data_IF_734759308558
#
_entry.id   IF_734759308558
#
_cell.length_a   1.000
_cell.length_b   1.000
_cell.length_c   1.000
_cell.angle_alpha   90.00
_cell.angle_beta   90.00
_cell.angle_gamma   90.00
#
_symmetry.space_group_name_H-M   'P 1'
#
loop_
_entity.id
_entity.type
_entity.pdbx_description
1 polymer ?
#
# COMPACT_ATOMS: atom_id res chain seq x y z
N UNK A 1 -33.53 -26.27 -3.18
CA UNK A 1 -33.30 -24.71 -2.81
C UNK A 1 -32.29 -23.75 -3.51
N UNK A 2 -31.81 -22.77 -4.06
CA UNK A 2 -31.20 -22.09 -5.01
C UNK A 2 -29.80 -22.21 -4.69
N UNK A 3 -29.10 -22.50 -5.58
CA UNK A 3 -27.19 -21.59 -4.82
C UNK A 3 -27.00 -20.44 -4.72
N UNK A 4 -26.47 -20.21 -3.71
CA UNK A 4 -25.73 -19.02 -3.44
C UNK A 4 -24.77 -18.22 -4.19
N UNK A 5 -24.10 -17.06 -4.73
CA UNK A 5 -23.51 -16.13 -5.50
C UNK A 5 -22.40 -15.84 -4.70
N UNK A 6 -21.37 -16.29 -4.76
CA UNK A 6 -20.28 -15.62 -4.29
C UNK A 6 -19.23 -14.53 -5.24
N UNK A 7 -19.60 -14.04 -4.84
CA UNK A 7 -18.47 -12.90 -5.79
C UNK A 7 -17.17 -12.14 -5.24
N UNK A 8 -15.78 -12.22 -5.35
CA UNK A 8 -14.39 -12.14 -5.47
C UNK A 8 -13.96 -11.32 -6.38
N UNK A 9 -12.54 -10.57 -6.21
CA UNK A 9 -11.88 -9.64 -7.13
C UNK A 9 -11.51 -10.03 -8.14
N UNK A 10 -10.59 -11.45 -7.76
CA UNK A 10 -9.61 -11.91 -8.92
C UNK A 10 -9.97 -13.53 -9.49
N UNK A 11 -9.91 -13.42 -10.57
CA UNK A 11 -10.38 -15.14 -11.21
C UNK A 11 -9.18 -15.95 -10.51
N UNK A 12 -7.98 -15.89 -10.02
CA UNK A 12 -7.34 -16.30 -9.08
C UNK A 12 -7.61 -17.01 -7.81
N UNK A 13 -8.41 -16.02 -7.39
CA UNK A 13 -9.16 -16.17 -6.07
C UNK A 13 -10.40 -17.16 -5.77
N UNK A 14 -11.12 -16.71 -6.97
CA UNK A 14 -12.42 -17.22 -7.47
C UNK A 14 -12.16 -19.18 -7.52
N UNK A 15 -10.68 -19.01 -8.21
CA UNK A 15 -10.21 -20.80 -8.40
C UNK A 15 -10.17 -21.48 -7.03
N UNK A 16 -9.56 -21.01 -6.34
CA UNK A 16 -8.74 -20.83 -4.78
C UNK A 16 -10.55 -21.12 -4.26
N UNK A 17 -11.13 -20.40 -3.78
CA UNK A 17 -12.09 -20.45 -3.19
C UNK A 17 -13.14 -21.74 -3.32
N UNK A 18 -13.51 -21.76 -4.91
CA UNK A 18 -14.24 -22.50 -5.23
C UNK A 18 -13.96 -23.80 -4.58
N UNK A 19 -12.62 -24.62 -4.49
CA UNK A 19 -11.77 -26.04 -4.10
C UNK A 19 -12.19 -26.20 -2.88
N UNK A 20 -12.89 -24.92 -1.88
CA UNK A 20 -13.17 -24.92 -0.58
C UNK A 20 -14.54 -24.98 -0.33
N UNK A 21 -15.30 -24.32 -0.69
CA UNK A 21 -16.82 -24.26 -1.06
C UNK A 21 -17.45 -25.54 -1.88
N UNK A 22 -18.73 -25.96 -0.91
CA UNK A 22 -19.26 -27.20 -2.04
C UNK A 22 -19.98 -26.79 -3.04
N UNK A 23 -20.78 -27.56 -3.58
CA UNK A 23 -21.78 -27.66 -4.76
C UNK A 23 -22.88 -26.50 -4.42
N UNK A 24 -23.19 -26.30 -3.46
CA UNK A 24 -23.82 -24.93 -3.03
C UNK A 24 -23.71 -23.82 -3.50
N UNK A 25 -22.68 -23.40 -3.63
CA UNK A 25 -22.19 -22.58 -4.02
C UNK A 25 -21.75 -22.24 -5.31
N UNK A 26 -22.24 -20.96 -6.33
CA UNK A 26 -21.23 -20.35 -7.52
C UNK A 26 -20.54 -19.05 -7.22
N UNK A 27 -18.84 -19.35 -7.41
CA UNK A 27 -17.92 -18.93 -7.23
C UNK A 27 -17.86 -17.86 -8.71
N UNK A 28 -17.66 -16.65 -8.59
CA UNK A 28 -17.26 -15.68 -9.71
C UNK A 28 -16.50 -14.20 -9.06
N UNK A 29 -15.77 -14.21 -10.20
CA UNK A 29 -14.95 -13.13 -10.13
C UNK A 29 -15.62 -11.52 -10.60
N UNK A 30 -15.54 -10.90 -10.57
CA UNK A 30 -15.65 -9.21 -10.53
C UNK A 30 -14.57 -8.71 -11.47
N UNK A 31 -13.56 -9.03 -11.52
CA UNK A 31 -11.94 -8.79 -12.28
C UNK A 31 -11.88 -7.45 -12.23
N UNK A 32 -11.47 -7.35 -10.75
CA UNK A 32 -11.53 -6.07 -9.90
C UNK A 32 -12.79 -4.88 -9.72
N UNK A 33 -12.45 -3.74 -9.96
CA UNK A 33 -13.72 -2.45 -10.21
C UNK A 33 -14.63 -2.63 -10.78
N UNK A 34 -16.03 -3.23 -10.91
CA UNK A 34 -17.10 -2.86 -12.08
C UNK A 34 -17.66 -1.26 -12.75
N UNK A 35 -17.33 -0.30 -11.52
CA UNK A 35 -17.55 1.23 -11.90
C UNK A 35 -16.45 1.73 -10.99
N UNK A 36 -16.35 3.03 -11.53
CA UNK A 36 -15.49 4.52 -11.01
C UNK A 36 -16.58 5.70 -11.67
N UNK A 37 -15.72 6.57 -11.19
CA UNK A 37 -15.88 7.95 -11.46
C UNK A 37 -15.72 7.90 -12.93
N UNK A 38 -16.80 8.97 -13.31
CA UNK A 38 -16.37 8.81 -15.10
C UNK A 38 -14.98 9.23 -15.48
N UNK A 39 -14.46 8.92 -16.78
CA UNK A 39 -12.99 8.72 -17.31
C UNK A 39 -12.92 10.17 -18.27
N UNK A 40 -11.66 10.72 -18.10
CA UNK A 40 -11.68 11.71 -18.98
C UNK A 40 -11.62 11.29 -20.45
N UNK A 41 -12.80 11.88 -21.05
CA UNK A 41 -12.97 11.89 -22.64
C UNK A 41 -14.56 10.94 -22.91
N UNK A 42 -14.92 10.33 -21.51
CA UNK A 42 -16.54 9.63 -21.86
C UNK A 42 -17.67 10.68 -21.75
N UNK A 43 -17.01 11.98 -22.01
CA UNK A 43 -18.74 13.00 -22.30
C UNK A 43 -18.69 12.97 -24.02
N UNK A 44 -20.00 12.51 -23.84
CA UNK A 44 -21.02 12.06 -25.75
C UNK A 44 -20.73 13.26 -26.36
N UNK A 45 -20.36 13.27 -27.18
CA UNK A 45 -20.41 14.28 -28.63
C UNK A 45 -21.50 15.05 -28.25
N UNK A 46 -21.43 16.89 -27.80
CA UNK A 46 -22.93 17.27 -27.80
C UNK A 46 -23.67 17.22 -28.97
N UNK A 47 -24.81 17.57 -28.96
CA UNK A 47 -25.36 17.39 -30.54
C UNK A 47 -25.40 18.66 -31.45
N UNK A 48 -24.80 18.46 -32.52
CA UNK A 48 -24.79 20.10 -33.27
C UNK A 48 -25.87 20.67 -33.32
N UNK A 49 -27.11 20.52 -33.01
CA UNK A 49 -28.31 21.49 -32.78
C UNK A 49 -28.29 22.30 -31.54
N UNK A 50 -28.00 21.52 -30.36
CA UNK A 50 -27.95 22.15 -29.09
C UNK A 50 -26.55 22.63 -29.06
N UNK A 51 -25.82 22.71 -29.53
CA UNK A 51 -24.48 23.50 -29.75
C UNK A 51 -24.68 25.18 -30.83
N UNK A 52 -25.27 24.89 -31.57
CA UNK A 52 -26.06 26.21 -32.18
C UNK A 52 -26.96 26.83 -31.22
N UNK A 53 -27.96 26.34 -30.85
CA UNK A 53 -28.85 26.43 -29.59
C UNK A 53 -28.32 27.52 -28.88
N UNK A 54 -27.40 26.85 -28.49
CA UNK A 54 -26.45 27.38 -26.81
C UNK A 54 -25.34 28.96 -27.65
N UNK A 55 -24.83 28.54 -28.62
CA UNK A 55 -24.13 29.59 -29.17
C UNK A 55 -25.11 30.87 -29.53
N UNK A 56 -26.15 30.99 -30.20
CA UNK A 56 -27.63 31.63 -30.55
C UNK A 56 -27.66 32.48 -29.09
N UNK A 57 -28.37 32.00 -27.68
CA UNK A 57 -28.96 32.23 -26.60
C UNK A 57 -27.45 33.02 -26.39
N UNK A 58 -26.07 33.00 -26.38
CA UNK A 58 -24.68 32.97 -25.98
C UNK A 58 -24.67 34.77 -26.48
N UNK A 59 -24.81 34.85 -27.86
CA UNK A 59 -24.71 35.72 -28.71
C UNK A 59 -25.67 37.32 -28.26
N UNK A 60 -26.57 36.80 -27.87
CA UNK A 60 -27.43 37.68 -27.18
C UNK A 60 -27.61 38.09 -26.13
N UNK A 61 -26.65 37.75 -24.87
CA UNK A 61 -26.05 38.10 -23.40
C UNK A 61 -25.43 39.38 -23.52
N UNK A 62 -26.05 40.09 -22.53
CA UNK A 62 -24.83 41.04 -22.01
C UNK A 62 -23.48 40.70 -21.77
N UNK A 63 -22.57 41.58 -21.89
CA UNK A 63 -21.16 41.26 -21.72
C UNK A 63 -20.73 40.81 -20.48
N UNK A 64 -21.09 41.37 -19.08
CA UNK A 64 -21.30 40.59 -17.81
C UNK A 64 -21.90 39.63 -17.75
N UNK A 65 -23.13 39.30 -18.52
CA UNK A 65 -23.96 37.97 -17.91
C UNK A 65 -23.17 36.73 -18.92
N UNK A 66 -22.62 37.28 -20.06
CA UNK A 66 -22.09 36.11 -20.70
C UNK A 66 -20.05 35.52 -19.84
N UNK A 67 -20.44 36.47 -19.13
CA UNK A 67 -18.73 36.10 -18.29
C UNK A 67 -19.16 34.86 -17.20
N UNK A 68 -20.51 35.52 -16.45
CA UNK A 68 -21.08 34.65 -15.45
C UNK A 68 -21.80 33.28 -16.15
N UNK A 69 -21.89 33.27 -17.27
CA UNK A 69 -23.25 32.21 -17.81
C UNK A 69 -21.58 31.12 -18.47
N UNK A 70 -20.74 32.08 -19.19
CA UNK A 70 -19.39 30.67 -19.37
C UNK A 70 -18.46 30.91 -17.99
N UNK A 71 -18.77 31.44 -17.36
CA UNK A 71 -17.76 30.50 -15.73
C UNK A 71 -18.60 29.62 -15.35
N UNK A 72 -19.92 29.59 -14.88
CA UNK A 72 -20.89 28.65 -15.10
C UNK A 72 -21.19 27.43 -15.76
N UNK A 73 -21.10 27.63 -16.91
CA UNK A 73 -20.71 26.41 -18.29
C UNK A 73 -19.48 25.47 -17.95
N UNK A 74 -18.37 26.49 -17.83
CA UNK A 74 -17.14 25.86 -17.53
C UNK A 74 -16.71 25.10 -16.14
N UNK A 75 -17.66 25.82 -15.34
CA UNK A 75 -17.80 24.72 -13.97
C UNK A 75 -18.63 23.42 -13.86
N UNK A 76 -19.85 23.44 -14.54
CA UNK A 76 -20.64 22.38 -15.10
C UNK A 76 -19.77 21.30 -16.14
N UNK A 77 -18.90 21.83 -16.92
CA UNK A 77 -18.33 20.74 -17.43
C UNK A 77 -17.24 20.64 -16.86
N UNK A 78 -16.31 21.08 -15.93
CA UNK A 78 -15.49 20.47 -15.29
C UNK A 78 -16.21 19.37 -13.57
N UNK A 79 -17.49 19.80 -13.47
CA UNK A 79 -17.99 18.68 -12.99
C UNK A 79 -18.32 17.37 -13.47
N UNK A 80 -18.76 17.87 -14.23
CA UNK A 80 -19.65 16.83 -15.24
C UNK A 80 -18.12 15.25 -15.55
N UNK A 81 -16.70 16.16 -15.69
CA UNK A 81 -16.11 15.46 -15.87
C UNK A 81 -15.13 15.07 -14.75
N UNK A 82 -14.99 15.51 -13.31
CA UNK A 82 -15.06 15.35 -12.25
C UNK A 82 -15.60 14.01 -11.94
N UNK A 83 -16.92 14.18 -11.96
CA UNK A 83 -18.01 13.06 -11.69
C UNK A 83 -17.98 13.05 -9.94
N UNK A 84 -17.63 14.62 -9.78
CA UNK A 84 -18.00 14.90 -8.15
C UNK A 84 -18.42 16.35 -8.18
N UNK A 85 -19.13 16.68 -7.69
CA UNK A 85 -19.77 18.09 -7.06
C UNK A 85 -19.25 18.60 -5.51
N UNK A 86 -18.06 19.14 -5.45
CA UNK A 86 -18.17 19.36 -3.93
C UNK A 86 -18.81 20.36 -3.44
N UNK A 87 -19.55 21.37 -4.26
CA UNK A 87 -20.55 22.48 -3.94
C UNK A 87 -21.72 22.03 -3.67
N UNK A 88 -22.59 20.49 -4.22
CA UNK A 88 -23.56 20.27 -4.36
C UNK A 88 -23.51 18.48 -2.81
N UNK A 89 -22.80 18.66 -1.75
CA UNK A 89 -22.73 17.35 -0.79
C UNK A 89 -22.36 16.39 -1.51
N UNK A 90 -20.87 16.61 -2.37
CA UNK A 90 -19.90 15.49 -2.87
C UNK A 90 -20.94 13.93 -3.62
N UNK A 91 -21.73 15.06 -4.22
CA UNK A 91 -23.01 14.08 -5.00
C UNK A 91 -21.85 13.51 -6.28
N UNK A 92 -21.90 11.94 -6.26
CA UNK A 92 -21.07 11.27 -7.54
C UNK A 92 -21.74 10.68 -8.07
N UNK A 93 -21.24 10.98 -9.51
CA UNK A 93 -21.75 9.96 -10.88
C UNK A 93 -20.79 9.10 -10.71
N UNK A 94 -21.25 7.44 -10.72
CA UNK A 94 -20.66 6.34 -11.26
C UNK A 94 -20.84 5.82 -12.54
N UNK A 95 -19.98 5.21 -13.22
CA UNK A 95 -20.21 4.70 -14.42
C UNK A 95 -19.56 3.25 -14.49
N UNK A 96 -19.84 2.57 -15.48
CA UNK A 96 -19.61 0.59 -15.97
C UNK A 96 -17.98 1.08 -16.64
N UNK A 97 -17.28 0.28 -16.04
CA UNK A 97 -16.12 0.50 -16.86
C UNK A 97 -16.07 0.18 -17.71
N UNK A 98 -15.20 1.16 -18.69
CA UNK A 98 -15.39 0.22 -19.99
C UNK A 98 -14.61 -1.18 -20.47
N UNK A 99 -15.95 -2.33 -20.39
CA UNK A 99 -15.00 -3.53 -20.92
C UNK A 99 -15.09 -4.62 -19.56
N UNK A 100 -16.39 -3.94 -18.78
CA UNK A 100 -16.75 -5.09 -17.86
C UNK A 100 -18.23 -4.84 -17.48
N UNK A 101 -19.38 -4.65 -18.54
CA UNK A 101 -20.33 -4.28 -19.25
C UNK A 101 -20.66 -6.42 -19.56
N UNK A 102 -19.98 -6.63 -19.51
CA UNK A 102 -19.64 -8.69 -19.80
C UNK A 102 -20.14 -9.33 -18.63
N UNK A 103 -18.95 -8.66 -17.83
CA UNK A 103 -19.01 -9.28 -16.55
C UNK A 103 -20.31 -8.95 -15.52
N UNK A 104 -20.86 -7.49 -15.23
CA UNK A 104 -21.69 -6.96 -15.07
C UNK A 104 -22.82 -7.35 -15.18
N UNK A 105 -23.38 -8.12 -16.58
CA UNK A 105 -24.75 -8.40 -16.99
C UNK A 105 -24.42 -10.00 -16.56
N UNK A 106 -22.98 -11.00 -16.49
CA UNK A 106 -23.28 -12.29 -16.04
C UNK A 106 -23.59 -12.01 -14.76
N UNK A 107 -23.18 -11.22 -13.70
CA UNK A 107 -23.33 -11.37 -12.31
C UNK A 107 -24.53 -10.83 -12.33
N UNK A 108 -25.28 -10.07 -12.69
CA UNK A 108 -26.75 -10.02 -12.89
C UNK A 108 -27.79 -11.09 -13.05
N UNK A 109 -27.40 -11.67 -13.90
CA UNK A 109 -28.12 -12.76 -14.32
C UNK A 109 -28.15 -13.76 -13.29
N UNK A 110 -27.08 -14.10 -12.78
CA UNK A 110 -26.56 -15.13 -11.56
C UNK A 110 -27.30 -15.12 -10.39
N UNK A 111 -27.07 -13.13 -9.95
CA UNK A 111 -27.94 -12.94 -8.86
C UNK A 111 -29.52 -12.84 -9.32
N UNK A 112 -29.89 -12.80 -9.81
CA UNK A 112 -31.65 -13.02 -10.06
C UNK A 112 -31.84 -14.90 -9.60
N UNK A 113 -31.11 -15.90 -9.72
CA UNK A 113 -31.73 -16.79 -9.36
C UNK A 113 -30.59 -17.48 -7.85
N UNK A 114 -29.47 -16.47 -7.37
CA UNK A 114 -29.24 -17.15 -6.31
C UNK A 114 -30.09 -16.56 -4.67
N UNK A 115 -30.00 -17.71 -3.91
CA UNK A 115 -30.91 -17.30 -2.92
C UNK A 115 -29.96 -16.17 -2.17
N UNK A 116 -28.47 -16.09 -2.00
CA UNK A 116 -28.06 -15.29 -1.42
C UNK A 116 -26.91 -14.91 -2.22
N UNK A 117 -25.84 -13.53 -1.79
CA UNK A 117 -25.38 -12.84 -2.63
C UNK A 117 -24.17 -12.91 -1.07
N UNK A 118 -22.72 -13.18 -1.74
CA UNK A 118 -22.02 -13.03 -1.05
C UNK A 118 -20.58 -12.52 -1.46
N UNK A 119 -20.44 -11.44 -1.22
CA UNK A 119 -19.20 -10.22 -1.50
C UNK A 119 -18.14 -10.68 -0.69
N UNK A 120 -17.01 -11.22 -0.86
CA UNK A 120 -16.15 -11.93 -0.81
C UNK A 120 -14.48 -11.29 -0.89
N UNK A 121 -14.87 -9.71 -1.32
CA UNK A 121 -13.62 -9.12 -1.96
C UNK A 121 -12.62 -9.21 -0.92
N UNK A 122 -11.27 -8.54 -0.98
CA UNK A 122 -10.63 -8.02 0.29
C UNK A 122 -11.18 -7.66 1.51
N UNK A 123 -10.13 -7.47 2.40
CA UNK A 123 -10.26 -7.21 3.76
C UNK A 123 -10.73 -5.35 3.92
N UNK A 124 -9.30 -4.96 2.34
CA UNK A 124 -9.07 -3.77 2.87
C UNK A 124 -10.44 -2.70 2.19
N UNK A 125 -10.09 -0.99 2.44
CA UNK A 125 -11.14 -0.24 2.16
C UNK A 125 -11.61 -0.38 0.79
N UNK A 126 -10.40 -0.57 -0.27
CA UNK A 126 -10.78 -1.35 -1.69
C UNK A 126 -11.66 -2.71 -2.21
N UNK A 127 -11.43 -3.89 -1.57
CA UNK A 127 -12.32 -4.16 -1.48
C UNK A 127 -13.72 -4.18 -0.93
N UNK A 128 -13.71 -3.39 0.24
CA UNK A 128 -15.36 -2.85 0.50
C UNK A 128 -16.18 -1.97 -0.39
N UNK A 129 -15.22 -0.97 -0.94
CA UNK A 129 -15.70 -0.76 -2.21
C UNK A 129 -16.55 -1.64 -3.42
N UNK A 130 -15.90 -2.01 -3.33
CA UNK A 130 -15.93 -3.31 -4.96
C UNK A 130 -17.09 -4.06 -4.37
N UNK A 131 -17.34 -4.53 -3.23
CA UNK A 131 -18.38 -4.97 -2.74
C UNK A 131 -19.56 -3.78 -2.74
N UNK A 132 -19.56 -2.99 -2.04
CA UNK A 132 -20.19 -1.73 -2.10
C UNK A 132 -20.55 -1.27 -3.58
N UNK A 133 -20.12 -1.19 -4.56
CA UNK A 133 -20.10 -0.84 -5.98
C UNK A 133 -20.99 -2.33 -6.68
N UNK A 134 -20.37 -3.41 -5.89
CA UNK A 134 -21.28 -4.45 -6.67
C UNK A 134 -22.80 -4.82 -6.16
N UNK A 135 -23.07 -4.33 -5.18
CA UNK A 135 -24.21 -4.46 -4.34
C UNK A 135 -25.13 -2.98 -5.19
N UNK A 136 -24.67 -2.19 -5.10
CA UNK A 136 -25.39 -1.39 -6.32
C UNK A 136 -25.63 -1.37 -7.67
N UNK A 137 -24.59 -1.98 -8.62
CA UNK A 137 -25.26 -2.44 -9.48
C UNK A 137 -26.15 -3.30 -10.06
N UNK A 138 -25.79 -4.40 -8.97
CA UNK A 138 -26.44 -6.21 -9.09
C UNK A 138 -28.14 -5.30 -8.85
N UNK A 139 -28.37 -4.81 -7.73
CA UNK A 139 -29.24 -4.17 -7.33
C UNK A 139 -30.31 -5.14 -6.59
N UNK A 140 -31.68 -5.13 -6.51
CA UNK A 140 -32.34 -6.18 -5.67
C UNK A 140 -32.52 -5.89 -4.27
N UNK A 141 -33.43 -7.16 -3.74
CA UNK A 141 -33.62 -6.86 -2.07
C UNK A 141 -31.93 -7.10 -1.53
N UNK A 142 -31.76 -6.06 -0.72
CA UNK A 142 -30.34 -6.16 0.24
C UNK A 142 -30.03 -7.25 1.49
N UNK A 143 -31.51 -7.78 1.91
CA UNK A 143 -31.57 -9.00 2.80
C UNK A 143 -30.50 -10.16 2.41
N UNK A 144 -30.39 -10.17 0.89
CA UNK A 144 -29.54 -11.22 0.16
C UNK A 144 -28.23 -11.45 0.38
N UNK A 145 -27.50 -9.76 0.42
CA UNK A 145 -26.64 -9.47 0.63
C UNK A 145 -25.48 -9.65 1.92
N UNK A 146 -24.38 -10.35 1.65
CA UNK A 146 -23.93 -11.11 2.77
C UNK A 146 -22.12 -10.63 2.79
N UNK A 147 -21.62 -9.63 3.71
CA UNK A 147 -20.15 -9.45 3.74
C UNK A 147 -19.03 -10.95 4.30
N UNK A 148 -18.54 -11.49 3.43
CA UNK A 148 -17.24 -12.56 3.86
C UNK A 148 -15.98 -11.71 4.12
N UNK A 149 -15.07 -11.80 5.11
CA UNK A 149 -14.12 -10.89 4.71
C UNK A 149 -13.05 -12.22 6.00
N UNK A 150 -11.48 -12.42 5.10
CA UNK A 150 -10.88 -13.21 5.88
C UNK A 150 -9.46 -12.72 5.08
N UNK A 151 -8.45 -12.97 6.22
CA UNK A 151 -7.00 -12.72 6.21
C UNK A 151 -6.38 -13.55 5.66
N UNK A 152 -6.73 -14.81 4.95
CA UNK A 152 -5.86 -16.19 4.29
C UNK A 152 -7.11 -16.67 3.58
N UNK A 153 -6.05 -17.55 2.69
CA UNK A 153 -7.37 -17.88 1.54
C UNK A 153 -6.68 -19.65 1.91
N UNK A 154 -7.12 -20.25 3.50
CA UNK A 154 -6.96 -21.27 3.63
C UNK A 154 -8.88 -21.92 4.05
N UNK A 155 -8.69 -23.70 3.67
CA UNK A 155 -9.58 -24.10 3.68
C UNK A 155 -10.57 -23.75 5.09
N UNK A 156 -9.71 -23.76 6.21
CA UNK A 156 -10.66 -23.47 7.50
C UNK A 156 -10.83 -22.04 7.48
N UNK A 157 -10.14 -21.04 7.49
CA UNK A 157 -10.23 -19.51 7.22
C UNK A 157 -11.81 -19.36 6.36
N UNK A 158 -11.75 -20.30 5.13
CA UNK A 158 -12.76 -19.28 4.45
C UNK A 158 -13.80 -20.01 5.02
N UNK A 159 -13.78 -21.52 5.56
CA UNK A 159 -15.25 -22.12 5.99
C UNK A 159 -15.85 -20.99 7.47
N UNK A 160 -15.13 -20.63 8.11
CA UNK A 160 -15.04 -20.22 9.43
C UNK A 160 -15.82 -18.59 9.06
N UNK A 161 -15.32 -18.05 7.80
CA UNK A 161 -15.74 -16.68 7.96
C UNK A 161 -17.29 -16.70 6.82
N UNK A 162 -16.91 -17.93 5.79
CA UNK A 162 -18.67 -18.22 5.73
C UNK A 162 -19.53 -18.99 6.68
N UNK A 163 -19.89 -19.17 7.51
CA UNK A 163 -20.07 -19.72 8.88
C UNK A 163 -20.77 -18.02 9.67
N UNK A 164 -20.11 -17.33 9.29
CA UNK A 164 -20.30 -16.13 10.55
C UNK A 164 -20.15 -14.90 9.65
N UNK A 165 -20.93 -14.59 8.39
CA UNK A 165 -20.99 -13.45 7.50
C UNK A 165 -21.90 -12.38 8.48
N UNK A 166 -21.06 -10.86 7.44
CA UNK A 166 -21.29 -9.82 8.13
C UNK A 166 -21.68 -8.55 7.37
N UNK A 167 -22.15 -7.90 7.88
CA UNK A 167 -22.99 -6.27 6.64
C UNK A 167 -21.88 -5.85 5.88
N UNK A 168 -22.13 -5.17 5.29
CA UNK A 168 -20.86 -3.98 4.48
C UNK A 168 -20.63 -2.49 5.46
N UNK A 169 -19.51 -2.68 5.33
CA UNK A 169 -18.81 -1.55 6.47
C UNK A 169 -18.79 -0.06 5.88
N UNK A 170 -20.49 0.53 5.76
CA UNK A 170 -20.72 2.06 5.37
C UNK A 170 -19.28 2.44 5.50
N UNK A 171 -18.84 3.17 6.57
CA UNK A 171 -17.48 3.79 7.14
C UNK A 171 -16.00 3.43 6.17
N UNK A 172 -16.15 2.19 6.16
CA UNK A 172 -15.30 1.83 4.79
C UNK A 172 -15.41 2.16 3.65
N UNK A 173 -16.55 2.06 3.08
CA UNK A 173 -16.93 2.67 1.93
C UNK A 173 -16.82 4.35 1.89
N UNK A 174 -17.16 5.12 2.66
CA UNK A 174 -17.08 6.26 2.81
C UNK A 174 -15.67 6.79 2.71
N UNK A 175 -14.45 6.28 3.72
CA UNK A 175 -13.30 6.56 3.69
C UNK A 175 -12.63 6.38 2.11
N UNK A 176 -13.62 5.22 1.66
CA UNK A 176 -12.70 4.99 0.03
C UNK A 176 -13.29 6.01 -0.65
N UNK A 177 -14.47 6.49 -1.00
CA UNK A 177 -15.04 7.62 -1.75
C UNK A 177 -14.32 9.13 -1.30
N UNK A 178 -14.08 9.07 0.14
CA UNK A 178 -13.52 10.63 -0.03
C UNK A 178 -11.81 10.34 0.08
N UNK A 179 -11.26 9.34 -0.03
CA UNK A 179 -9.97 9.24 -1.01
C UNK A 179 -10.28 9.53 -2.75
N UNK A 180 -11.09 8.87 -3.05
CA UNK A 180 -11.46 8.87 -4.53
C UNK A 180 -11.34 10.03 -4.91
N UNK A 181 -12.71 10.86 -4.32
CA UNK A 181 -13.27 12.01 -4.73
C UNK A 181 -12.11 12.98 -4.40
N UNK A 182 -11.27 13.16 -3.22
CA UNK A 182 -9.90 14.33 -3.30
C UNK A 182 -9.10 13.94 -4.50
N UNK A 183 -8.60 12.87 -4.13
CA UNK A 183 -7.85 12.57 -5.68
C UNK A 183 -8.20 13.05 -6.82
N UNK A 184 -9.64 13.16 -6.94
CA UNK A 184 -10.43 13.85 -8.48
C UNK A 184 -10.14 15.25 -8.21
N UNK A 185 -10.71 16.07 -7.12
CA UNK A 185 -10.64 17.35 -6.74
C UNK A 185 -9.27 17.63 -7.28
N UNK A 186 -8.49 17.70 -6.65
CA UNK A 186 -7.15 17.72 -6.14
C UNK A 186 -6.51 17.32 -7.93
N UNK A 187 -6.64 16.49 -8.89
CA UNK A 187 -6.20 16.06 -9.76
C UNK A 187 -6.52 17.17 -10.92
N UNK A 188 -8.23 17.31 -10.79
CA UNK A 188 -8.63 18.07 -11.92
C UNK A 188 -8.52 19.83 -11.51
N UNK A 189 -8.46 20.34 -10.46
CA UNK A 189 -8.22 21.73 -10.16
C UNK A 189 -6.47 22.14 -9.98
N UNK A 190 -5.83 21.26 -9.71
CA UNK A 190 -4.29 21.48 -9.31
C UNK A 190 -3.73 21.29 -10.65
N UNK A 191 -3.67 20.32 -11.20
CA UNK A 191 -3.07 20.31 -12.66
C UNK A 191 -3.14 21.11 -13.54
N UNK A 192 -4.21 21.67 -13.52
CA UNK A 192 -4.40 22.96 -14.58
C UNK A 192 -3.33 23.85 -14.58
N UNK A 193 -3.02 24.16 -13.26
CA UNK A 193 -1.97 25.19 -12.69
C UNK A 193 -0.54 24.82 -12.69
N UNK A 194 -0.64 23.99 -12.53
CA UNK A 194 0.67 23.26 -12.92
C UNK A 194 1.10 23.04 -14.87
N UNK A 195 0.10 23.34 -15.72
CA UNK A 195 0.14 23.65 -16.63
C UNK A 195 0.31 24.67 -17.11
N UNK A 196 -0.25 25.91 -16.76
CA UNK A 196 -0.55 27.34 -16.78
C UNK A 196 1.26 27.72 -16.10
N UNK A 197 1.74 27.34 -15.23
CA UNK A 197 3.00 27.70 -14.23
C UNK A 197 4.22 27.02 -14.38
N UNK A 198 4.20 25.91 -14.82
CA UNK A 198 5.11 24.89 -15.38
C UNK A 198 5.54 24.49 -16.46
N UNK A 199 4.65 23.12 -16.89
CA UNK A 199 5.15 22.68 -17.66
C UNK A 199 3.44 21.89 -17.99
N UNK A 200 2.84 21.18 -19.49
CA UNK A 200 2.28 20.80 -20.15
C UNK A 200 2.09 19.21 -19.38
N UNK A 201 0.86 18.54 -19.37
CA UNK A 201 1.29 16.91 -18.75
C UNK A 201 1.94 16.80 -17.30
N UNK A 202 2.50 17.84 -16.47
CA UNK A 202 2.73 16.99 -14.73
C UNK A 202 0.89 17.24 -14.05
N UNK A 203 0.59 16.68 -13.77
CA UNK A 203 -0.35 16.32 -12.97
C UNK A 203 0.21 16.08 -10.95
N UNK A 204 -1.25 16.89 -10.53
CA UNK A 204 -1.03 16.77 -8.73
C UNK A 204 -1.70 15.73 -8.21
N UNK A 205 -1.79 15.77 -7.14
CA UNK A 205 -2.14 14.23 -6.05
C UNK A 205 -1.94 14.20 -4.84
N UNK A 206 -2.74 13.57 -4.25
CA UNK A 206 -1.62 13.23 -2.80
C UNK A 206 -0.29 12.34 -2.60
N UNK A 207 -0.36 11.71 -3.89
CA UNK A 207 0.95 10.64 -3.83
C UNK A 207 2.33 10.89 -4.03
N UNK A 208 1.76 11.30 -5.32
CA UNK A 208 2.94 11.94 -6.23
C UNK A 208 3.52 13.12 -5.80
N UNK A 209 2.70 14.49 -5.17
CA UNK A 209 2.87 15.91 -4.58
C UNK A 209 4.22 15.78 -3.71
N UNK A 210 3.96 14.85 -2.38
CA UNK A 210 4.45 13.91 -1.28
C UNK A 210 5.71 13.50 -1.87
N UNK A 211 5.44 12.62 -2.91
CA UNK A 211 6.61 11.76 -3.49
C UNK A 211 7.89 12.90 -3.80
N UNK A 212 7.52 13.97 -4.63
CA UNK A 212 8.13 14.98 -4.94
C UNK A 212 8.97 15.89 -4.20
N UNK A 213 7.83 16.26 -3.05
CA UNK A 213 8.53 17.19 -2.22
C UNK A 213 9.67 16.27 -1.54
N UNK A 214 9.39 15.09 -0.79
CA UNK A 214 10.44 14.36 -0.30
C UNK A 214 11.88 14.09 -0.68
N UNK A 215 11.56 13.95 -2.32
CA UNK A 215 12.65 13.86 -3.16
C UNK A 215 13.42 15.61 -3.33
N UNK A 216 12.93 16.40 -3.62
CA UNK A 216 13.43 18.10 -3.27
C UNK A 216 14.12 18.51 -2.07
N UNK A 217 13.46 17.82 -0.89
CA UNK A 217 13.77 17.76 0.17
C UNK A 217 15.04 17.14 0.61
N UNK A 218 15.08 15.96 0.59
CA UNK A 218 16.23 15.45 0.45
C UNK A 218 17.94 15.78 -0.54
N UNK A 219 17.78 16.08 -2.00
CA UNK A 219 17.98 16.68 -3.13
C UNK A 219 18.67 18.27 -2.41
N UNK A 220 18.08 18.85 -1.24
CA UNK A 220 18.56 20.15 -1.05
C UNK A 220 19.39 19.71 -0.05
N UNK A 221 18.81 18.88 1.33
CA UNK A 221 20.21 18.10 1.79
C UNK A 221 21.49 17.74 1.24
N UNK A 222 21.46 17.17 -0.04
CA UNK A 222 22.80 16.79 -0.47
C UNK A 222 23.16 18.11 -1.28
N UNK A 223 22.62 18.98 -1.53
CA UNK A 223 23.57 20.20 -2.33
C UNK A 223 23.99 21.13 -1.18
N UNK A 224 22.77 20.77 -0.04
CA UNK A 224 23.71 21.95 1.81
C UNK A 224 25.13 21.21 2.20
N UNK A 225 25.08 19.55 1.78
CA UNK A 225 25.92 19.10 2.06
C UNK A 225 27.76 18.94 1.65
N UNK A 226 28.35 19.99 2.84
CA UNK A 226 30.28 20.29 2.80
C UNK A 226 30.67 18.80 3.17
N UNK A 227 31.29 18.10 2.11
CA UNK A 227 32.30 17.26 2.90
C UNK A 227 33.43 17.52 3.56
N UNK A 228 33.84 17.00 4.61
CA UNK A 228 34.81 17.09 5.51
C UNK A 228 35.78 15.62 5.43
N UNK A 229 36.94 16.42 5.45
CA UNK A 229 37.76 15.55 5.36
C UNK A 229 37.48 14.36 6.93
N UNK A 230 38.02 13.43 6.71
CA UNK A 230 38.82 12.52 8.12
C UNK A 230 39.15 11.51 7.88
N UNK A 231 40.24 11.05 8.69
CA UNK A 231 41.01 10.09 8.77
C UNK A 231 41.00 9.05 9.90
N UNK A 232 40.70 7.52 9.22
CA UNK A 232 41.07 7.00 10.43
C UNK A 232 41.96 5.88 10.26
N UNK A 233 42.81 5.73 11.86
CA UNK A 233 43.92 5.30 11.58
C UNK A 233 43.59 3.78 12.53
N UNK A 234 44.31 2.82 12.10
CA UNK A 234 44.25 1.48 12.50
C UNK A 234 45.89 1.00 13.15
N UNK A 235 45.96 0.20 13.80
CA UNK A 235 47.23 -0.52 14.15
C UNK A 235 47.17 -1.84 13.91
N UNK A 236 47.22 -2.82 13.45
CA UNK A 236 47.60 -3.71 13.15
C UNK A 236 48.36 -4.99 13.93
N UNK A 237 48.01 -5.29 15.08
CA UNK A 237 49.02 -5.86 16.07
C UNK A 237 49.39 -7.74 16.37
N UNK A 238 50.26 -7.81 16.66
CA UNK A 238 50.07 -9.25 16.84
C UNK A 238 51.10 -9.33 17.90
N UNK A 239 50.96 -10.57 18.59
CA UNK A 239 51.89 -11.09 19.85
C UNK A 239 52.29 -12.38 19.76
N UNK A 240 53.59 -12.53 19.42
CA UNK A 240 54.40 -13.57 19.58
C UNK A 240 53.98 -14.45 18.14
N UNK A 241 53.84 -13.70 16.96
CA UNK A 241 54.11 -14.40 15.64
C UNK A 241 51.88 -14.62 15.56
N UNK A 242 51.45 -14.90 16.02
CA UNK A 242 49.97 -14.87 15.72
C UNK A 242 49.67 -14.18 14.95
N UNK A 243 47.81 -14.12 14.47
CA UNK A 243 47.35 -13.55 13.69
C UNK A 243 47.14 -12.16 13.91
N UNK A 244 47.33 -10.60 13.10
CA UNK A 244 47.12 -9.90 13.64
C UNK A 244 45.87 -9.03 14.03
N UNK A 245 45.88 -8.56 14.92
CA UNK A 245 44.48 -7.93 15.57
C UNK A 245 44.18 -6.46 15.11
N UNK A 246 43.37 -6.29 15.02
CA UNK A 246 43.25 -4.47 14.22
C UNK A 246 42.55 -3.97 15.39
N UNK A 247 43.06 -2.89 15.63
CA UNK A 247 42.54 -2.14 16.49
C UNK A 247 42.83 -0.19 16.01
N UNK A 248 41.81 0.44 16.54
CA UNK A 248 41.68 1.43 15.86
C UNK A 248 42.00 2.74 17.02
N UNK A 249 42.28 3.59 16.35
CA UNK A 249 42.84 4.74 17.46
C UNK A 249 41.88 5.80 17.83
N UNK A 250 41.48 5.52 18.61
CA UNK A 250 39.94 6.33 18.81
C UNK A 250 40.27 7.58 20.08
N UNK A 251 41.50 7.71 20.73
CA UNK A 251 41.71 8.30 21.48
C UNK A 251 43.15 9.10 21.42
N UNK A 252 43.49 10.19 21.63
CA UNK A 252 45.38 10.54 21.88
C UNK A 252 45.15 11.85 23.49
N UNK A 253 45.91 11.60 24.41
CA UNK A 253 46.13 11.83 25.37
C UNK A 253 44.80 12.40 26.12
N UNK A 254 43.55 10.97 25.98
CA UNK A 254 42.86 11.12 26.97
C UNK A 254 41.79 11.52 25.94
N UNK A 255 41.44 12.47 25.02
CA UNK A 255 40.68 13.52 24.22
C UNK A 255 40.45 12.22 22.73
N UNK A 256 39.05 12.56 22.34
CA UNK A 256 39.08 11.97 21.23
C UNK A 256 39.78 12.08 19.88
N UNK A 257 40.38 11.24 19.12
CA UNK A 257 41.27 11.65 17.88
C UNK A 257 40.37 11.31 16.66
N UNK A 258 40.54 12.73 16.11
CA UNK A 258 39.74 12.94 14.99
C UNK A 258 40.86 13.83 13.81
N UNK A 259 41.24 13.02 13.45
CA UNK A 259 42.29 13.77 12.38
C UNK A 259 41.84 14.01 11.10
N UNK A 260 41.77 16.18 10.73
CA UNK A 260 41.22 16.51 9.61
C UNK A 260 42.15 16.21 8.75
N UNK A 261 42.93 16.37 8.78
CA UNK A 261 43.95 16.49 7.15
C UNK A 261 45.50 15.26 7.11
N UNK A 262 45.89 15.13 6.25
CA UNK A 262 46.50 14.48 6.07
C UNK A 262 47.71 13.98 6.75
N UNK A 263 48.07 15.23 6.79
CA UNK A 263 49.53 15.72 7.79
C UNK A 263 49.33 14.99 9.11
N UNK A 264 47.93 15.58 9.99
CA UNK A 264 47.81 14.68 11.35
C UNK A 264 48.03 13.47 11.32
N UNK A 265 47.31 12.31 10.38
CA UNK A 265 47.33 11.22 10.21
C UNK A 265 48.84 10.92 9.95
N UNK A 266 49.57 11.42 9.12
CA UNK A 266 50.89 11.23 8.71
C UNK A 266 51.49 11.46 10.23
N UNK A 267 51.76 12.25 10.76
CA UNK A 267 52.04 12.61 12.50
C UNK A 267 52.27 11.31 12.92
N UNK A 268 50.54 11.20 13.39
CA UNK A 268 50.15 10.10 13.92
C UNK A 268 50.87 8.25 14.06
N UNK A 269 50.63 8.64 12.65
CA UNK A 269 51.18 7.01 11.77
C UNK A 269 52.62 7.14 12.14
N UNK A 270 53.56 8.02 12.42
CA UNK A 270 55.62 8.44 12.70
C UNK A 270 55.70 7.84 13.93
N UNK A 271 54.67 8.57 15.32
CA UNK A 271 54.44 8.26 16.45
C UNK A 271 54.11 6.68 16.48
N UNK A 272 53.01 6.12 16.22
CA UNK A 272 52.96 4.59 16.88
C UNK A 272 53.23 4.22 15.89
N UNK A 273 54.17 4.13 14.97
CA UNK A 273 55.15 3.27 14.00
C UNK A 273 56.55 2.75 15.10
N UNK A 274 56.72 3.56 16.00
CA UNK A 274 57.78 3.61 17.13
C UNK A 274 57.20 3.26 18.63
N UNK A 275 56.17 3.21 18.18
CA UNK A 275 55.47 2.74 20.12
C UNK A 275 55.21 1.30 20.56
N UNK A 276 55.37 1.12 21.56
CA UNK A 276 55.45 -0.08 22.31
C UNK A 276 53.40 0.05 22.58
N UNK A 277 52.95 -1.23 22.74
CA UNK A 277 52.00 -1.29 22.51
C UNK A 277 51.47 -2.65 23.92
N UNK A 278 50.48 -1.88 24.86
CA UNK A 278 50.22 -2.88 26.23
C UNK A 278 48.25 -2.83 25.51
N UNK A 279 47.80 -3.90 25.90
CA UNK A 279 46.61 -4.17 26.62
C UNK A 279 46.45 -3.89 27.82
N UNK A 280 45.48 -2.81 28.44
CA UNK A 280 45.56 -1.73 29.32
C UNK A 280 44.25 -2.51 30.05
N UNK A 281 43.14 -2.61 28.94
CA UNK A 281 41.61 -3.36 29.41
C UNK A 281 41.23 -4.18 28.40
N UNK A 282 40.70 -5.11 28.76
CA UNK A 282 40.10 -5.75 28.09
C UNK A 282 38.49 -6.27 28.79
N UNK A 283 37.23 -5.59 28.22
CA UNK A 283 35.76 -5.72 28.42
C UNK A 283 34.85 -6.92 27.50
N UNK A 284 34.85 -7.49 28.51
CA UNK A 284 34.17 -9.13 27.69
C UNK A 284 32.74 -8.21 27.93
N UNK A 285 31.65 -8.50 27.07
CA UNK A 285 30.24 -7.98 27.05
C UNK A 285 29.00 -9.01 25.72
N UNK A 286 28.36 -9.02 27.20
CA UNK A 286 27.50 -10.61 25.98
C UNK A 286 26.78 -9.27 25.12
N UNK A 287 26.79 -9.50 24.38
CA UNK A 287 26.06 -8.99 22.66
C UNK A 287 24.66 -10.02 22.61
N UNK A 288 23.09 -9.75 22.17
CA UNK A 288 22.25 -10.25 21.93
C UNK A 288 21.86 -9.24 20.88
N UNK A 289 20.97 -10.45 19.95
CA UNK A 289 20.76 -9.96 18.72
C UNK A 289 18.95 -10.26 19.31
N UNK A 290 18.33 -9.74 18.27
CA UNK A 290 16.87 -9.47 18.31
C UNK A 290 16.31 -9.87 17.51
N UNK A 291 15.73 -11.21 16.94
CA UNK A 291 14.48 -11.09 15.68
C UNK A 291 14.44 -10.34 15.13
N UNK A 292 14.16 -9.91 13.57
CA UNK A 292 13.36 -8.77 13.51
C UNK A 292 11.48 -9.33 13.19
N UNK A 293 10.82 -8.02 13.76
CA UNK A 293 9.16 -8.31 13.19
C UNK A 293 9.31 -8.97 12.34
N UNK A 294 7.94 -9.62 12.20
CA UNK A 294 6.83 -10.17 11.25
C UNK A 294 6.80 -9.26 10.07
N UNK A 295 6.75 -9.69 9.04
CA UNK A 295 6.62 -8.12 7.86
C UNK A 295 5.54 -7.37 8.14
N UNK A 296 5.63 -6.63 7.49
CA UNK A 296 4.34 -5.43 7.12
C UNK A 296 4.60 -5.18 5.42
N UNK A 297 3.84 -4.53 5.01
CA UNK A 297 3.71 -3.95 3.79
C UNK A 297 5.51 -3.58 3.09
N UNK A 298 5.33 -2.00 4.07
CA UNK A 298 6.84 -1.47 3.52
C UNK A 298 8.16 -2.28 4.02
N UNK A 299 8.10 -3.20 5.26
CA UNK A 299 9.52 -4.21 5.22
C UNK A 299 9.59 -5.37 4.39
N UNK A 300 8.50 -5.91 3.90
CA UNK A 300 8.43 -7.10 3.08
C UNK A 300 8.86 -6.18 1.45
N UNK A 301 8.76 -5.65 1.15
CA UNK A 301 9.28 -4.50 0.32
C UNK A 301 10.91 -3.84 -0.05
N UNK A 302 11.15 -3.58 1.66
CA UNK A 302 12.69 -3.37 1.79
C UNK A 302 13.63 -4.63 1.68
N UNK A 303 13.08 -5.27 2.12
CA UNK A 303 13.66 -7.19 2.05
C UNK A 303 13.96 -7.91 1.11
N UNK A 304 12.95 -7.47 0.06
CA UNK A 304 12.98 -8.39 -1.33
C UNK A 304 13.69 -6.76 -2.27
N UNK A 305 13.62 -5.81 -1.85
CA UNK A 305 14.46 -4.82 -2.91
C UNK A 305 15.91 -5.08 -2.50
N UNK A 306 16.38 -5.30 -1.07
CA UNK A 306 17.44 -5.62 -0.37
C UNK A 306 18.63 -6.59 -0.99
N UNK A 307 17.43 -7.62 -0.79
CA UNK A 307 18.29 -9.42 -0.26
C UNK A 307 17.54 -9.64 -2.00
N UNK A 308 16.81 -9.45 -2.80
CA UNK A 308 16.30 -10.11 -4.37
C UNK A 308 16.54 -8.99 -5.23
N UNK A 309 17.32 -7.73 -5.29
CA UNK A 309 16.61 -6.96 -6.37
C UNK A 309 15.45 -6.52 -6.56
N UNK A 310 14.35 -6.98 -6.22
CA UNK A 310 13.17 -6.45 -6.89
C UNK A 310 12.29 -4.98 -7.02
N UNK A 311 11.93 -4.42 -7.54
CA UNK A 311 11.01 -3.48 -7.74
C UNK A 311 10.04 -3.47 -6.67
N UNK A 312 9.35 -2.52 -6.09
CA UNK A 312 8.25 -2.33 -5.44
C UNK A 312 7.09 -3.01 -5.71
N UNK A 313 6.83 -2.67 -7.26
CA UNK A 313 5.56 -3.29 -8.18
C UNK A 313 5.94 -4.92 -8.25
N UNK A 314 7.10 -5.24 -8.55
CA UNK A 314 6.97 -6.83 -8.72
C UNK A 314 6.71 -7.63 -7.43
N UNK A 315 7.67 -7.16 -6.34
CA UNK A 315 7.30 -7.63 -4.96
C UNK A 315 5.75 -7.34 -4.85
N UNK A 316 4.85 -6.57 -4.72
CA UNK A 316 3.74 -6.75 -4.53
C UNK A 316 2.81 -7.66 -5.63
N UNK A 317 3.18 -7.56 -6.80
CA UNK A 317 2.76 -8.92 -7.72
C UNK A 317 2.85 -10.26 -7.33
N UNK A 318 3.63 -10.51 -6.47
CA UNK A 318 4.26 -11.59 -6.30
C UNK A 318 3.84 -11.60 -4.75
N UNK A 319 3.17 -10.97 -4.27
CA UNK A 319 2.84 -11.23 -2.63
C UNK A 319 1.62 -11.45 -3.20
N UNK A 320 0.82 -10.49 -4.20
CA UNK A 320 -0.56 -10.78 -4.63
C UNK A 320 -1.06 -12.22 -5.16
N UNK A 321 -0.30 -13.00 -5.69
CA UNK A 321 0.08 -14.31 -6.47
C UNK A 321 0.27 -15.36 -5.21
N UNK A 322 1.21 -14.71 -4.04
CA UNK A 322 0.91 -15.98 -3.13
C UNK A 322 -0.01 -15.97 -1.95
N UNK A 323 -0.88 -14.45 -1.68
CA UNK A 323 -1.73 -14.64 -1.11
C UNK A 323 -2.85 -15.31 -1.47
N UNK A 324 -3.22 -15.13 -3.20
CA UNK A 324 -4.33 -15.43 -3.86
C UNK A 324 -4.33 -17.46 -3.93
N UNK A 325 -3.10 -17.93 -3.80
CA UNK A 325 -2.70 -19.20 -4.00
C UNK A 325 -3.03 -19.94 -2.43
N UNK A 326 -2.57 -19.11 -1.09
CA UNK A 326 -3.36 -19.08 0.00
C UNK A 326 -1.53 -19.45 0.52
N UNK A 327 -0.68 -19.21 0.21
CA UNK A 327 0.56 -19.30 0.65
C UNK A 327 0.98 -18.28 1.99
N UNK A 328 0.52 -17.30 2.19
CA UNK A 328 1.06 -16.36 2.58
C UNK A 328 -0.99 -15.36 3.02
N UNK A 329 -1.03 -14.60 4.29
CA UNK A 329 -1.92 -13.38 4.78
C UNK A 329 -1.83 -12.54 3.75
N UNK A 330 -2.83 -11.69 3.93
CA UNK A 330 -3.13 -10.50 3.16
C UNK A 330 -1.93 -9.47 3.14
N UNK A 331 -1.38 -8.86 1.95
CA UNK A 331 0.22 -8.87 2.06
C UNK A 331 -0.09 -7.34 1.84
N UNK A 332 -1.40 -6.34 2.17
CA UNK A 332 -1.27 -4.83 2.53
C UNK A 332 -1.80 -5.05 3.94
N UNK A 333 -0.66 -4.94 4.51
CA UNK A 333 -1.46 -4.82 6.57
C UNK A 333 -0.07 -3.56 6.42
N UNK A 334 -0.46 -3.49 8.10
CA UNK A 334 1.04 -2.41 8.90
C UNK A 334 1.05 -3.15 9.88
N UNK A 335 0.38 -4.43 10.32
CA UNK A 335 0.00 -4.93 11.64
C UNK A 335 1.44 -5.63 11.87
N UNK A 336 2.45 -5.99 12.82
CA UNK A 336 2.65 -7.36 13.22
C UNK A 336 2.29 -8.32 13.81
N UNK A 337 1.23 -8.44 13.78
CA UNK A 337 0.46 -9.36 14.78
C UNK A 337 0.55 -10.80 14.30
N UNK A 338 0.78 -12.14 14.80
CA UNK A 338 1.12 -13.06 14.47
C UNK A 338 -0.64 -13.88 15.02
N UNK A 339 -1.32 -14.46 14.25
CA UNK A 339 -2.49 -15.18 15.06
C UNK A 339 -1.99 -16.41 16.13
N UNK A 340 -2.83 -16.61 16.76
CA UNK A 340 -2.52 -17.78 17.51
C UNK A 340 -1.97 -19.52 17.41
N UNK A 341 -2.70 -19.67 16.57
CA UNK A 341 -2.27 -20.72 15.30
C UNK A 341 -0.77 -20.50 14.73
N UNK A 342 -0.57 -19.16 13.99
CA UNK A 342 0.64 -19.28 13.52
C UNK A 342 1.49 -19.75 14.35
N UNK A 343 1.41 -18.66 15.49
CA UNK A 343 2.70 -18.95 16.59
C UNK A 343 2.81 -20.04 17.37
N UNK A 344 1.55 -21.15 17.47
CA UNK A 344 1.84 -22.04 17.87
C UNK A 344 2.61 -23.07 16.51
N UNK A 345 2.08 -23.13 15.44
CA UNK A 345 2.82 -23.55 14.35
C UNK A 345 3.90 -23.46 14.47
N UNK A 346 4.71 -22.39 14.52
CA UNK A 346 5.61 -21.69 14.37
C UNK A 346 6.56 -22.37 15.95
N UNK A 347 6.36 -22.60 16.52
CA UNK A 347 6.86 -22.99 17.94
C UNK A 347 7.11 -24.59 17.88
N UNK A 348 6.17 -25.31 17.56
CA UNK A 348 5.80 -26.60 17.30
C UNK A 348 6.95 -27.02 16.07
N UNK A 349 7.22 -26.44 14.64
CA UNK A 349 8.41 -26.38 14.09
C UNK A 349 9.81 -26.04 14.42
N UNK A 350 10.16 -25.58 15.56
CA UNK A 350 11.06 -24.88 15.84
C UNK A 350 11.45 -25.94 17.01
N UNK A 351 10.90 -26.72 18.06
CA UNK A 351 11.03 -27.15 18.84
C UNK A 351 11.30 -29.09 17.92
N UNK A 352 10.29 -28.68 17.07
CA UNK A 352 10.64 -30.28 16.51
C UNK A 352 12.32 -30.34 15.47
N UNK A 353 12.57 -28.86 14.91
CA UNK A 353 13.43 -29.07 14.06
C UNK A 353 14.81 -28.89 14.59
N UNK A 354 15.01 -27.74 15.59
CA UNK A 354 16.31 -27.09 16.44
C UNK A 354 16.41 -27.40 17.52
N UNK A 355 15.76 -27.82 18.47
CA UNK A 355 15.25 -28.20 19.97
C UNK A 355 14.81 -27.03 20.75
N UNK A 356 14.23 -27.92 22.17
CA UNK A 356 13.24 -26.48 22.61
C UNK A 356 14.49 -25.36 23.24
N UNK A 357 15.55 -25.45 22.92
CA UNK A 357 16.35 -24.48 23.58
C UNK A 357 16.70 -22.96 22.79
N UNK A 358 15.64 -23.27 21.49
CA UNK A 358 15.89 -22.10 20.24
C UNK A 358 14.23 -21.44 21.15
N UNK A 359 13.61 -22.01 21.94
CA UNK A 359 12.12 -21.31 21.84
C UNK A 359 12.10 -20.77 23.25
N UNK A 360 12.17 -19.27 23.08
CA UNK A 360 11.84 -18.62 24.63
C UNK A 360 10.47 -18.95 25.30
N UNK A 361 10.38 -18.75 26.64
CA UNK A 361 9.55 -19.14 27.23
C UNK A 361 8.00 -18.52 26.80
N UNK A 362 7.78 -17.29 26.48
CA UNK A 362 6.43 -16.67 25.87
C UNK A 362 6.79 -16.42 24.51
N UNK A 363 5.66 -16.11 23.39
CA UNK A 363 6.41 -15.83 22.43
C UNK A 363 6.60 -13.92 22.55
N UNK A 364 7.79 -13.47 21.57
CA UNK A 364 8.19 -12.39 21.74
C UNK A 364 6.86 -11.79 20.66
N UNK A 365 5.95 -10.63 21.12
CA UNK A 365 5.07 -9.73 20.75
C UNK A 365 5.79 -8.68 20.30
N UNK A 366 5.77 -8.08 18.98
CA UNK A 366 6.44 -6.84 18.32
C UNK A 366 5.22 -5.36 18.55
N UNK A 367 5.45 -4.39 19.45
CA UNK A 367 4.62 -3.10 19.34
C UNK A 367 4.00 -3.36 17.72
N UNK A 368 2.46 -2.27 17.85
CA UNK A 368 1.67 -2.07 16.49
C UNK A 368 2.00 -0.45 16.64
N UNK A 369 2.75 -0.01 15.40
CA UNK A 369 2.53 1.58 15.27
C UNK A 369 1.60 1.76 15.92
N UNK A 370 1.30 3.20 16.26
CA UNK A 370 0.04 4.20 16.62
C UNK A 370 -0.68 4.42 15.35
N UNK A 371 -1.53 3.94 15.17
CA UNK A 371 -2.99 4.05 14.39
C UNK A 371 -3.46 2.79 13.06
N UNK A 372 -1.80 1.57 13.79
CA UNK A 372 -2.30 0.70 12.92
C UNK A 372 -3.36 -0.14 13.15
N UNK A 373 -4.03 -1.06 12.04
CA UNK A 373 -5.11 -1.70 12.18
C UNK A 373 -5.20 -2.99 13.17
N UNK A 374 -5.19 -3.01 14.51
CA UNK A 374 -5.39 -3.80 15.30
C UNK A 374 -5.84 -5.47 14.93
N UNK A 375 -6.44 -5.38 13.66
CA UNK A 375 -7.47 -6.94 13.62
C UNK A 375 -6.76 -7.33 12.29
N UNK A 376 -5.70 -6.80 11.97
CA UNK A 376 -4.80 -7.24 10.32
C UNK A 376 -3.92 -8.21 11.53
N UNK A 377 -3.67 -9.03 10.34
CA UNK A 377 -1.95 -9.97 10.85
C UNK A 377 -0.77 -9.22 10.13
N UNK A 378 -0.25 -9.39 10.38
CA UNK A 378 1.40 -9.51 9.16
C UNK A 378 1.64 -10.47 8.43
N UNK A 379 2.26 -10.43 7.40
CA UNK A 379 2.41 -11.09 6.17
C UNK A 379 3.43 -12.37 6.69
#
# INVERSE_FOLDING_TARGET
MGKSLVIVESPAKAKTINKYLGSDFIVKSSVGHVRDLPTAGSAPASDPKERAAKAAITRKMAPDEKVRYQAKKKREQLVRRMGVDPKNGWAARYEVLPGKEKVVDELKKLAKSADAIYLATDLDREGEAIAWHLKEIIGGDESRYQRVVFNEITKRAIQESFAAPTQLDTNRVQAQQARRFLDRVVGFEVSPLLWAKIARGLSAGRVQSVAVRLIVEREREIRAFVPEEYWDLHADLSMDGQNPVRFEVTKYEGSSFDPKTEQQAAEAVERLSGAEYSVSNLEARKTSSKPPAPFITSTLQQAASTRLGFSVKKTMTLAQRLYEAGHITYMRTDSTNLSGESVAACRAFIEANFSKAYLPESPIRYGAREGAQEAHEAI
#
